data_IF_207673038509
#
_entry.id   IF_207673038509
#
_cell.length_a   1.000
_cell.length_b   1.000
_cell.length_c   1.000
_cell.angle_alpha   90.00
_cell.angle_beta   90.00
_cell.angle_gamma   90.00
#
_symmetry.space_group_name_H-M   'P 1'
#
loop_
_entity.id
_entity.type
_entity.pdbx_description
1 polymer ?
#
# COMPACT_ATOMS: atom_id res chain seq x y z
N UNK A 1 -37.15 -1.43 22.82
CA UNK A 1 -36.67 -2.56 21.87
C UNK A 1 -37.27 -2.05 20.42
N UNK A 2 -36.57 -0.74 20.15
CA UNK A 2 -36.89 -0.35 19.10
C UNK A 2 -35.81 0.79 18.55
N UNK A 3 -34.99 0.71 17.20
CA UNK A 3 -33.55 1.20 16.54
C UNK A 3 -32.89 0.23 16.63
N UNK A 4 -32.75 0.08 15.37
CA UNK A 4 -31.61 -0.52 14.48
C UNK A 4 -31.96 -0.83 13.04
N UNK A 5 -32.39 0.01 12.09
CA UNK A 5 -32.74 0.05 11.10
C UNK A 5 -33.05 1.27 10.41
N UNK A 6 -32.11 2.15 10.90
CA UNK A 6 -31.71 3.29 9.86
C UNK A 6 -30.73 4.09 9.45
N UNK A 7 -29.34 3.00 9.16
CA UNK A 7 -28.38 3.54 8.54
C UNK A 7 -27.44 2.81 6.97
N UNK A 8 -29.17 2.76 6.43
CA UNK A 8 -28.87 2.14 5.20
C UNK A 8 -29.46 2.65 3.49
N UNK A 9 -29.34 4.48 4.07
CA UNK A 9 -30.46 5.23 3.59
C UNK A 9 -29.12 6.47 2.65
N UNK A 10 -28.09 6.49 2.76
CA UNK A 10 -26.91 7.11 1.90
C UNK A 10 -25.98 6.91 1.18
N UNK A 11 -26.27 5.51 0.88
CA UNK A 11 -25.16 5.22 -0.27
C UNK A 11 -26.09 5.11 -1.74
N UNK A 12 -25.81 6.02 -1.85
CA UNK A 12 -26.46 6.39 -3.33
C UNK A 12 -27.47 5.77 -4.58
N UNK A 13 -28.48 6.28 -5.06
CA UNK A 13 -29.08 6.07 -5.50
C UNK A 13 -28.79 5.94 -7.55
N UNK A 14 -27.56 4.95 -7.78
CA UNK A 14 -27.59 4.56 -8.30
C UNK A 14 -28.54 3.59 -9.37
N UNK A 15 -29.71 3.85 -9.90
CA UNK A 15 -29.98 3.87 -11.34
C UNK A 15 -30.55 2.03 -11.34
N UNK A 16 -31.67 2.22 -10.99
CA UNK A 16 -32.93 1.35 -11.45
C UNK A 16 -32.98 0.78 -13.19
N UNK A 17 -32.10 0.82 -13.88
CA UNK A 17 -31.34 0.82 -15.11
C UNK A 17 -30.37 -0.58 -14.91
N UNK A 18 -30.18 -0.84 -14.01
CA UNK A 18 -29.28 -1.91 -13.64
C UNK A 18 -30.19 -3.55 -13.87
N UNK A 19 -31.34 -3.41 -13.78
CA UNK A 19 -32.25 -4.41 -14.68
C UNK A 19 -32.71 -4.96 -15.85
N UNK A 20 -32.25 -4.11 -16.85
CA UNK A 20 -32.71 -4.13 -17.87
C UNK A 20 -31.46 -4.15 -18.98
N UNK A 21 -30.38 -3.67 -18.51
CA UNK A 21 -29.27 -3.37 -19.55
C UNK A 21 -28.10 -3.88 -18.86
N UNK A 22 -27.64 -5.59 -19.12
CA UNK A 22 -27.06 -6.31 -18.32
C UNK A 22 -25.49 -6.40 -18.49
N UNK A 23 -25.14 -5.10 -17.49
CA UNK A 23 -23.90 -4.58 -17.44
C UNK A 23 -23.51 -3.35 -17.23
N UNK A 24 -22.24 -3.39 -16.72
CA UNK A 24 -21.64 -1.56 -16.73
C UNK A 24 -21.59 -0.87 -18.22
N UNK A 25 -22.03 0.24 -18.13
CA UNK A 25 -21.84 1.20 -19.46
C UNK A 25 -20.72 0.89 -20.24
N UNK A 26 -19.09 1.08 -19.59
CA UNK A 26 -17.85 1.14 -19.85
C UNK A 26 -17.44 0.06 -20.55
N UNK A 27 -18.04 -1.67 -20.13
CA UNK A 27 -17.61 -2.05 -21.00
C UNK A 27 -18.37 -2.63 -22.27
N UNK A 28 -20.01 -2.31 -22.29
CA UNK A 28 -20.99 -2.29 -23.30
C UNK A 28 -20.20 -2.17 -24.68
N UNK A 29 -21.03 -2.71 -25.81
CA UNK A 29 -20.85 -2.62 -26.89
C UNK A 29 -21.71 -1.17 -27.39
N UNK A 30 -21.52 -0.11 -27.93
CA UNK A 30 -22.29 1.14 -28.40
C UNK A 30 -23.84 0.67 -28.69
N UNK A 31 -23.94 -0.45 -29.74
CA UNK A 31 -25.04 -0.80 -30.36
C UNK A 31 -26.04 -1.45 -28.67
N UNK A 32 -25.58 -1.95 -27.84
CA UNK A 32 -26.34 -2.29 -26.53
C UNK A 32 -26.94 -1.02 -25.88
N UNK A 33 -25.86 -0.08 -25.96
CA UNK A 33 -26.58 1.01 -25.36
C UNK A 33 -27.14 1.98 -26.11
N UNK A 34 -27.46 1.89 -27.41
CA UNK A 34 -28.03 2.86 -28.54
C UNK A 34 -29.29 2.22 -28.66
N UNK A 35 -29.26 0.91 -28.90
CA UNK A 35 -30.55 0.57 -29.63
C UNK A 35 -31.42 -0.52 -28.21
N UNK A 36 -31.16 -0.52 -26.93
CA UNK A 36 -31.29 -1.33 -26.04
C UNK A 36 -31.70 -2.81 -26.37
N UNK A 37 -30.52 -3.31 -26.98
CA UNK A 37 -30.80 -4.45 -26.93
C UNK A 37 -30.79 -5.18 -25.90
N UNK A 38 -31.69 -6.16 -25.68
CA UNK A 38 -31.75 -6.85 -24.37
C UNK A 38 -31.11 -8.11 -24.18
N UNK A 39 -30.51 -8.69 -25.04
CA UNK A 39 -29.65 -9.53 -25.06
C UNK A 39 -28.03 -9.54 -25.93
N UNK A 40 -27.36 -9.98 -24.12
CA UNK A 40 -25.94 -10.29 -24.06
C UNK A 40 -25.84 -11.44 -25.40
N UNK A 41 -24.50 -11.24 -26.30
CA UNK A 41 -24.39 -12.04 -27.42
C UNK A 41 -22.46 -12.57 -26.97
N UNK A 42 -21.76 -13.62 -27.73
CA UNK A 42 -20.72 -13.72 -27.39
C UNK A 42 -19.57 -12.37 -27.91
N UNK A 43 -20.60 -11.93 -29.10
CA UNK A 43 -19.92 -10.38 -29.40
C UNK A 43 -19.58 -9.31 -28.59
N UNK A 44 -20.81 -9.04 -27.68
CA UNK A 44 -20.64 -8.30 -26.32
C UNK A 44 -19.26 -8.62 -25.20
N UNK A 45 -19.08 -9.78 -25.18
CA UNK A 45 -18.07 -10.44 -24.12
C UNK A 45 -17.20 -10.44 -25.10
N UNK A 46 -16.73 -10.63 -26.73
CA UNK A 46 -15.58 -9.81 -26.56
C UNK A 46 -14.95 -8.41 -26.42
N UNK A 47 -16.01 -8.07 -26.98
CA UNK A 47 -15.95 -6.17 -26.45
C UNK A 47 -15.30 -6.03 -24.51
N UNK A 48 -16.11 -6.61 -23.68
CA UNK A 48 -15.69 -6.44 -22.77
C UNK A 48 -14.21 -6.95 -22.35
N UNK A 49 -14.13 -8.38 -22.55
CA UNK A 49 -12.46 -8.69 -23.11
C UNK A 49 -11.47 -7.54 -23.32
N UNK A 50 -11.76 -6.73 -24.35
CA UNK A 50 -11.24 -6.19 -25.27
C UNK A 50 -10.73 -4.95 -24.19
N UNK A 51 -11.89 -4.33 -23.38
CA UNK A 51 -11.83 -3.28 -22.22
C UNK A 51 -10.75 -3.99 -21.23
N UNK A 52 -11.39 -4.87 -21.17
CA UNK A 52 -10.25 -5.34 -19.33
C UNK A 52 -8.63 -5.50 -20.05
N UNK A 53 -8.43 -5.80 -20.94
CA UNK A 53 -7.00 -6.06 -21.90
C UNK A 53 -6.62 -4.77 -21.69
N UNK A 54 -7.10 -4.05 -21.91
CA UNK A 54 -6.98 -2.61 -22.10
C UNK A 54 -6.37 -1.68 -20.78
N UNK A 55 -7.46 -2.45 -19.55
CA UNK A 55 -7.40 -1.33 -18.54
C UNK A 55 -5.75 -2.13 -17.67
N UNK A 56 -6.03 -3.61 -18.22
CA UNK A 56 -4.55 -4.33 -17.30
C UNK A 56 -3.73 -3.45 -17.85
N UNK A 57 -3.49 -3.23 -19.56
CA UNK A 57 -1.99 -2.47 -19.71
C UNK A 57 -1.96 -1.41 -19.27
N UNK A 58 -2.86 -0.76 -19.49
CA UNK A 58 -2.92 1.45 -19.48
C UNK A 58 -3.13 1.60 -17.65
N UNK A 59 -3.27 0.28 -16.56
CA UNK A 59 -4.08 0.85 -15.27
C UNK A 59 -4.93 1.77 -15.00
N UNK A 60 -5.59 1.73 -15.72
CA UNK A 60 -6.68 2.99 -15.94
C UNK A 60 -7.44 2.64 -16.53
N UNK A 61 -8.75 2.66 -16.22
CA UNK A 61 -10.27 2.41 -16.94
C UNK A 61 -10.30 3.71 -17.84
N UNK A 62 -10.88 2.36 -19.27
CA UNK A 62 -10.78 2.86 -20.68
C UNK A 62 -11.70 3.98 -20.31
N UNK A 63 -13.01 4.29 -20.30
CA UNK A 63 -14.16 4.66 -20.62
C UNK A 63 -14.95 5.24 -18.67
N UNK A 64 -15.17 6.23 -18.54
CA UNK A 64 -15.96 5.99 -17.12
C UNK A 64 -17.50 5.88 -17.61
N UNK A 65 -17.62 5.54 -16.37
CA UNK A 65 -19.33 5.18 -15.91
C UNK A 65 -20.42 6.22 -17.14
N UNK A 66 -20.28 7.37 -17.23
CA UNK A 66 -20.75 8.59 -17.86
C UNK A 66 -21.47 8.62 -18.86
N UNK A 67 -22.52 9.00 -19.10
CA UNK A 67 -23.25 8.89 -20.24
C UNK A 67 -22.36 9.03 -21.56
N UNK A 68 -22.08 10.32 -21.61
CA UNK A 68 -20.91 11.09 -22.06
C UNK A 68 -19.23 9.80 -22.64
N UNK A 69 -19.35 8.33 -21.93
CA UNK A 69 -18.64 7.74 -22.22
C UNK A 69 -19.29 6.89 -23.74
N UNK A 70 -20.18 6.87 -24.16
CA UNK A 70 -20.85 6.61 -25.24
C UNK A 70 -20.29 6.94 -26.44
N UNK A 71 -20.50 8.55 -26.56
CA UNK A 71 -19.96 9.49 -27.27
C UNK A 71 -18.49 9.14 -27.81
N UNK A 72 -17.90 9.45 -26.10
CA UNK A 72 -16.28 9.00 -26.59
C UNK A 72 -16.27 7.43 -27.11
N UNK A 73 -16.85 6.29 -26.73
CA UNK A 73 -16.51 5.06 -27.30
C UNK A 73 -16.86 4.58 -28.59
N UNK A 74 -17.52 6.40 -29.19
CA UNK A 74 -17.46 6.26 -30.97
C UNK A 74 -16.61 6.85 -31.81
N UNK A 75 -16.11 7.74 -30.58
CA UNK A 75 -14.70 8.52 -31.58
C UNK A 75 -13.37 7.88 -31.02
N UNK A 76 -13.27 7.55 -30.33
CA UNK A 76 -11.89 7.19 -29.84
C UNK A 76 -10.96 6.53 -30.76
N UNK A 77 -9.82 6.63 -31.04
CA UNK A 77 -8.97 6.14 -31.57
C UNK A 77 -8.46 4.82 -30.83
N UNK A 78 -9.15 3.41 -30.83
CA UNK A 78 -8.57 2.71 -29.75
C UNK A 78 -7.02 2.29 -29.80
N UNK A 79 -6.83 2.54 -31.15
CA UNK A 79 -5.25 1.85 -31.90
C UNK A 79 -3.74 3.05 -30.76
N UNK A 80 -4.38 3.78 -30.33
CA UNK A 80 -3.14 4.87 -29.57
C UNK A 80 -3.59 3.81 -27.83
N UNK A 81 -4.48 3.97 -27.63
CA UNK A 81 -4.93 3.13 -26.25
C UNK A 81 -3.98 2.09 -26.20
N UNK A 82 -3.86 1.05 -27.30
CA UNK A 82 -3.05 -0.52 -27.10
C UNK A 82 -1.84 -0.26 -27.01
N UNK A 83 -1.17 1.35 -27.12
CA UNK A 83 0.45 1.44 -27.39
C UNK A 83 1.68 0.87 -25.92
N UNK A 84 0.52 0.50 -25.21
CA UNK A 84 1.42 -0.67 -23.89
C UNK A 84 0.88 -2.08 -24.56
N UNK A 85 -0.26 -2.15 -24.96
CA UNK A 85 -0.01 -3.82 -25.40
C UNK A 85 0.82 -4.30 -25.90
N UNK A 86 1.14 -5.75 -25.31
CA UNK A 86 2.76 -6.09 -26.34
C UNK A 86 1.63 -6.63 -27.89
N UNK A 87 2.76 -6.79 -28.61
CA UNK A 87 2.88 -6.53 -30.17
C UNK A 87 2.12 -7.77 -30.72
N UNK A 88 2.19 -8.72 -30.15
CA UNK A 88 1.69 -10.26 -30.29
C UNK A 88 -0.02 -10.11 -30.46
N UNK A 89 -0.17 -9.32 -29.63
CA UNK A 89 -1.49 -8.94 -29.58
C UNK A 89 -2.56 -8.01 -29.31
N UNK A 90 -1.65 -6.83 -30.02
CA UNK A 90 -2.20 -5.67 -29.96
C UNK A 90 -3.35 -5.67 -31.33
N UNK A 91 -3.23 -6.24 -32.20
CA UNK A 91 -4.34 -6.31 -33.29
C UNK A 91 -5.62 -7.01 -33.21
N UNK A 92 -5.10 -7.95 -32.32
CA UNK A 92 -6.30 -8.79 -31.89
C UNK A 92 -7.09 -8.21 -30.79
N UNK A 93 -6.29 -7.18 -29.51
CA UNK A 93 -7.48 -6.73 -28.98
C UNK A 93 -8.41 -5.34 -29.96
N UNK A 94 -7.68 -4.95 -30.50
CA UNK A 94 -7.83 -3.29 -31.25
C UNK A 94 -9.10 -4.21 -32.14
N UNK A 95 -9.24 -5.16 -32.76
CA UNK A 95 -10.32 -5.96 -33.24
C UNK A 95 -11.58 -6.32 -32.40
N UNK A 96 -11.36 -6.54 -31.04
CA UNK A 96 -12.28 -6.23 -30.32
C UNK A 96 -13.28 -5.74 -30.43
N UNK A 97 -12.81 -4.45 -30.78
CA UNK A 97 -13.48 -2.95 -30.54
C UNK A 97 -14.23 -2.64 -31.74
N UNK A 98 -14.50 -3.65 -32.63
CA UNK A 98 -15.07 -3.36 -34.06
C UNK A 98 -16.59 -3.36 -33.95
N UNK A 99 -17.05 -2.30 -34.64
CA UNK A 99 -18.16 -1.75 -34.72
C UNK A 99 -19.40 -2.84 -35.07
N UNK A 100 -19.30 -3.90 -35.80
CA UNK A 100 -19.71 -4.79 -36.71
C UNK A 100 -19.35 -6.12 -35.54
N UNK A 101 -20.45 -6.48 -34.79
CA UNK A 101 -19.95 -7.46 -34.03
C UNK A 101 -19.64 -8.96 -34.58
N UNK A 102 -19.93 -8.89 -35.96
CA UNK A 102 -19.11 -10.30 -36.80
C UNK A 102 -18.13 -10.07 -37.36
N UNK A 103 -17.25 -8.40 -37.46
CA UNK A 103 -15.70 -8.97 -37.53
C UNK A 103 -14.63 -9.00 -36.09
N UNK A 104 -15.49 -9.24 -34.85
CA UNK A 104 -15.00 -8.87 -33.80
C UNK A 104 -14.45 -10.68 -33.90
N UNK A 105 -12.85 -11.01 -33.04
CA UNK A 105 -12.41 -11.82 -32.76
C UNK A 105 -13.28 -13.17 -32.64
N UNK A 106 -13.48 -14.03 -32.89
CA UNK A 106 -14.15 -15.59 -32.06
C UNK A 106 -13.01 -15.92 -30.67
N UNK A 107 -13.81 -16.47 -29.78
CA UNK A 107 -12.79 -16.51 -28.41
C UNK A 107 -11.63 -18.09 -28.05
N UNK A 108 -12.33 -18.46 -29.31
CA UNK A 108 -10.69 -19.44 -29.99
C UNK A 108 -9.84 -18.75 -30.32
N UNK A 109 -9.88 -17.28 -31.44
CA UNK A 109 -8.32 -16.15 -31.31
C UNK A 109 -8.07 -15.94 -29.91
N UNK A 110 -8.87 -15.65 -28.77
CA UNK A 110 -8.57 -15.13 -27.54
C UNK A 110 -7.57 -16.23 -26.95
N UNK A 111 -7.72 -17.44 -27.32
CA UNK A 111 -6.60 -18.71 -26.41
C UNK A 111 -5.64 -18.61 -26.50
N UNK A 112 -5.28 -18.03 -27.72
CA UNK A 112 -3.56 -17.38 -28.15
C UNK A 112 -3.13 -16.79 -26.82
N UNK A 113 -3.69 -15.78 -26.42
CA UNK A 113 -3.55 -14.55 -25.21
C UNK A 113 -3.18 -15.57 -24.47
N UNK A 114 -3.54 -16.46 -24.23
CA UNK A 114 -3.43 -17.42 -22.47
C UNK A 114 -1.92 -17.96 -22.74
N UNK A 115 -2.11 -18.89 -23.86
CA UNK A 115 -0.96 -19.36 -23.70
C UNK A 115 0.23 -18.91 -24.00
N UNK A 116 0.05 -17.73 -24.80
CA UNK A 116 1.59 -16.54 -24.70
C UNK A 116 1.56 -16.43 -22.96
N UNK A 117 0.46 -16.38 -22.07
CA UNK A 117 0.67 -16.29 -20.78
C UNK A 117 1.40 -17.35 -19.97
N UNK A 118 0.79 -19.13 -20.57
CA UNK A 118 1.33 -20.04 -20.07
C UNK A 118 3.13 -19.87 -19.86
N UNK A 119 3.37 -19.45 -21.27
CA UNK A 119 5.01 -19.81 -21.30
C UNK A 119 5.57 -18.62 -20.20
N UNK A 120 5.11 -17.37 -20.49
CA UNK A 120 5.85 -16.28 -19.45
C UNK A 120 5.35 -17.05 -18.18
N UNK A 121 4.37 -16.88 -17.36
CA UNK A 121 3.74 -17.45 -16.18
C UNK A 121 5.06 -18.85 -15.76
N UNK A 122 5.15 -19.91 -16.60
CA UNK A 122 5.82 -21.00 -16.19
C UNK A 122 6.98 -20.54 -15.78
N UNK A 123 7.43 -19.49 -16.68
CA UNK A 123 9.30 -18.71 -16.61
C UNK A 123 9.04 -18.53 -14.87
N UNK A 124 8.87 -17.39 -14.40
CA UNK A 124 8.82 -16.90 -13.60
C UNK A 124 8.19 -17.48 -12.37
N UNK A 125 7.01 -18.63 -12.44
CA UNK A 125 7.03 -19.24 -11.40
C UNK A 125 8.51 -20.55 -11.28
N UNK A 126 8.68 -20.71 -12.48
CA UNK A 126 10.21 -21.58 -12.01
C UNK A 126 11.08 -19.92 -11.30
N UNK A 127 11.38 -19.17 -11.74
CA UNK A 127 12.17 -18.43 -10.85
C UNK A 127 11.88 -18.04 -9.65
N UNK A 128 10.41 -18.00 -9.22
CA UNK A 128 10.16 -18.15 -8.02
C UNK A 128 10.54 -19.10 -7.14
N UNK A 129 10.31 -20.22 -7.69
CA UNK A 129 10.42 -21.71 -7.16
C UNK A 129 12.52 -21.86 -6.39
N UNK A 130 13.12 -21.45 -7.58
CA UNK A 130 14.37 -21.32 -7.05
C UNK A 130 14.74 -20.16 -6.38
N UNK A 131 14.32 -19.25 -6.04
CA UNK A 131 14.45 -18.14 -5.16
C UNK A 131 14.03 -18.78 -3.74
N UNK A 132 12.93 -19.32 -3.96
CA UNK A 132 12.55 -20.06 -2.73
C UNK A 132 13.78 -20.82 -2.00
N UNK A 133 14.16 -21.70 -3.29
CA UNK A 133 14.79 -22.87 -2.92
C UNK A 133 16.33 -22.37 -1.98
N UNK A 134 16.76 -21.17 -2.94
CA UNK A 134 17.73 -20.55 -2.25
C UNK A 134 17.98 -20.20 -0.55
N UNK A 135 16.41 -19.10 -1.05
CA UNK A 135 16.35 -18.85 0.69
C UNK A 135 16.30 -20.03 1.57
N UNK A 136 15.95 -20.93 1.08
CA UNK A 136 15.75 -22.57 2.26
C UNK A 136 17.09 -22.62 2.65
N UNK A 137 17.97 -23.02 1.25
CA UNK A 137 19.25 -23.11 1.46
C UNK A 137 19.81 -22.74 1.99
N UNK A 138 19.72 -21.39 2.80
CA UNK A 138 20.82 -20.53 3.39
C UNK A 138 20.09 -20.20 4.54
N UNK A 139 19.13 -20.32 4.96
CA UNK A 139 18.10 -20.75 6.47
C UNK A 139 18.16 -22.44 6.95
N UNK A 140 18.79 -23.24 5.97
CA UNK A 140 19.10 -24.57 6.31
C UNK A 140 20.74 -24.83 6.61
N UNK A 141 21.15 -23.71 6.25
CA UNK A 141 22.96 -23.34 6.51
C UNK A 141 22.99 -22.70 7.75
N UNK A 142 22.43 -21.34 8.00
CA UNK A 142 22.18 -20.89 9.17
C UNK A 142 21.95 -21.48 10.55
N UNK A 143 21.11 -22.61 9.98
CA UNK A 143 20.94 -23.69 11.20
C UNK A 143 21.52 -24.58 11.78
N UNK A 144 22.44 -24.53 10.46
CA UNK A 144 23.34 -25.90 11.07
C UNK A 144 24.67 -25.34 11.57
N UNK A 145 24.96 -23.95 11.20
CA UNK A 145 25.76 -23.22 12.24
C UNK A 145 25.27 -23.48 13.58
N UNK A 146 24.45 -22.69 14.25
CA UNK A 146 23.62 -22.46 15.00
C UNK A 146 24.17 -24.11 15.97
N UNK A 147 23.34 -25.24 14.93
CA UNK A 147 23.79 -26.60 16.19
C UNK A 147 25.23 -26.67 16.14
N UNK A 148 26.09 -26.36 15.46
CA UNK A 148 27.63 -26.54 15.34
C UNK A 148 28.15 -26.08 16.81
N UNK A 149 27.03 -24.71 16.81
CA UNK A 149 28.10 -23.65 18.34
C UNK A 149 27.31 -24.34 19.15
N UNK A 150 26.17 -24.43 19.15
CA UNK A 150 25.82 -25.47 20.88
C UNK A 150 26.41 -26.69 21.14
N UNK A 151 26.70 -27.37 19.99
CA UNK A 151 27.82 -28.92 20.20
C UNK A 151 29.11 -28.11 21.15
N UNK A 152 29.39 -27.34 20.24
CA UNK A 152 30.95 -26.95 20.65
C UNK A 152 30.72 -26.37 22.31
N UNK A 153 29.69 -25.17 22.25
CA UNK A 153 29.16 -25.25 23.77
C UNK A 153 29.11 -25.92 24.85
N UNK A 154 28.59 -27.09 24.39
CA UNK A 154 28.49 -28.21 25.37
C UNK A 154 29.40 -29.01 25.67
N UNK A 155 30.50 -29.29 24.91
CA UNK A 155 31.65 -29.74 24.90
C UNK A 155 33.03 -29.03 25.38
N UNK A 156 33.02 -27.64 25.35
CA UNK A 156 33.42 -27.02 26.39
C UNK A 156 33.03 -27.08 27.67
N UNK A 157 31.92 -27.05 27.83
CA UNK A 157 31.67 -27.12 29.23
C UNK A 157 31.90 -28.45 30.16
N UNK A 158 31.40 -29.77 29.34
CA UNK A 158 32.21 -31.11 29.85
C UNK A 158 33.64 -31.21 29.72
N UNK A 159 34.69 -30.25 29.26
CA UNK A 159 35.58 -30.37 29.11
C UNK A 159 36.04 -29.03 30.39
N UNK A 160 35.56 -28.17 31.03
CA UNK A 160 35.64 -27.90 32.13
C UNK A 160 35.15 -28.36 33.43
N UNK A 161 34.06 -28.98 33.15
CA UNK A 161 33.55 -30.37 34.72
C UNK A 161 34.87 -31.29 34.96
N UNK A 162 35.66 -31.71 33.63
CA UNK A 162 36.47 -32.78 33.70
C UNK A 162 38.11 -32.04 34.43
N UNK A 163 38.19 -30.63 34.18
CA UNK A 163 39.35 -30.29 34.56
C UNK A 163 38.98 -29.86 35.53
N UNK A 164 38.18 -29.43 36.26
CA UNK A 164 37.97 -29.43 37.84
C UNK A 164 37.56 -29.81 38.66
N UNK A 165 37.19 -31.58 38.27
CA UNK A 165 37.25 -32.88 39.05
C UNK A 165 38.64 -33.48 39.34
N UNK A 166 39.78 -33.24 37.76
CA UNK A 166 40.87 -33.52 38.46
C UNK A 166 41.59 -32.58 39.52
N UNK A 167 40.90 -30.79 39.55
CA UNK A 167 41.95 -30.01 40.73
C UNK A 167 41.20 -30.61 41.79
N UNK A 168 40.18 -31.26 41.80
CA UNK A 168 39.59 -31.63 43.48
C UNK A 168 40.31 -32.89 43.98
N UNK A 169 40.39 -33.67 42.47
CA UNK A 169 41.16 -35.10 43.42
C UNK A 169 42.81 -34.75 43.42
N UNK A 170 43.58 -33.76 42.32
CA UNK A 170 44.69 -33.43 42.87
C UNK A 170 44.49 -32.67 44.23
N UNK A 171 43.98 -32.20 44.72
CA UNK A 171 44.16 -31.30 45.78
C UNK A 171 43.75 -32.15 47.15
N UNK A 172 43.33 -32.98 46.96
CA UNK A 172 43.21 -34.48 47.92
C UNK A 172 44.64 -35.17 48.05
N UNK A 173 45.06 -35.74 47.20
CA UNK A 173 46.66 -35.93 47.09
C UNK A 173 47.38 -35.08 47.54
N UNK A 174 47.70 -33.92 47.72
CA UNK A 174 48.13 -32.76 48.71
C UNK A 174 48.31 -32.47 49.73
N UNK A 175 46.96 -32.98 50.57
CA UNK A 175 46.04 -32.98 51.55
C UNK A 175 46.81 -34.11 52.71
N UNK A 176 46.51 -35.48 51.83
CA UNK A 176 47.07 -36.76 52.01
C UNK A 176 48.13 -36.52 52.95
N UNK A 177 49.59 -36.51 52.10
CA UNK A 177 50.89 -35.56 51.89
C UNK A 177 51.05 -35.04 52.94
N UNK A 178 50.62 -33.81 53.27
CA UNK A 178 50.41 -32.89 54.78
C UNK A 178 50.03 -33.38 55.25
N UNK A 179 49.09 -34.41 55.80
CA UNK A 179 48.97 -35.10 56.82
C UNK A 179 49.78 -36.42 57.09
N UNK A 180 50.56 -36.82 56.58
CA UNK A 180 51.90 -37.99 56.65
C UNK A 180 52.91 -37.24 57.04
N UNK A 181 53.29 -35.66 56.81
CA UNK A 181 54.50 -35.44 57.10
C UNK A 181 54.37 -34.54 58.75
N UNK A 182 52.75 -35.02 58.71
CA UNK A 182 52.94 -34.50 60.54
C UNK A 182 52.66 -35.72 61.70
N UNK A 183 52.95 -36.53 61.37
CA UNK A 183 53.25 -37.74 62.01
C UNK A 183 54.20 -37.94 61.77
N UNK A 184 55.62 -37.16 61.66
CA UNK A 184 57.19 -37.90 62.03
C UNK A 184 57.29 -36.68 63.05
N UNK A 185 56.61 -35.65 63.94
CA UNK A 185 57.10 -34.48 64.84
C UNK A 185 56.48 -35.25 65.93
N UNK A 186 56.80 -36.06 66.67
CA UNK A 186 56.66 -35.93 68.72
C UNK A 186 56.87 -35.20 69.16
N UNK A 187 56.03 -34.82 70.48
CA UNK A 187 56.31 -33.88 71.52
C UNK A 187 56.94 -32.37 71.53
N UNK A 188 55.07 -31.64 71.25
CA UNK A 188 55.19 -30.80 72.43
C UNK A 188 53.77 -31.18 72.45
N UNK A 189 53.43 -31.68 74.20
CA UNK A 189 52.13 -31.96 74.50
C UNK A 189 51.16 -31.16 75.14
N UNK A 190 50.03 -31.20 75.65
CA UNK A 190 49.26 -30.32 76.82
C UNK A 190 48.65 -29.17 76.23
N UNK A 191 47.75 -29.21 75.16
CA UNK A 191 46.73 -28.31 74.73
C UNK A 191 45.44 -29.04 74.52
N UNK A 192 45.33 -30.28 73.34
CA UNK A 192 44.45 -30.42 72.90
C UNK A 192 43.44 -31.65 73.28
N UNK A 193 42.68 -31.55 74.13
CA UNK A 193 41.70 -32.49 74.99
C UNK A 193 40.27 -31.96 75.16
N UNK A 194 40.50 -30.72 74.27
CA UNK A 194 38.88 -30.16 74.29
C UNK A 194 38.24 -29.98 73.18
N UNK A 195 38.82 -30.76 71.90
CA UNK A 195 38.38 -30.34 70.39
C UNK A 195 37.74 -31.93 69.90
N UNK A 196 37.73 -32.81 70.35
CA UNK A 196 36.96 -34.17 70.16
C UNK A 196 35.93 -33.84 70.32
N UNK A 197 35.05 -33.82 71.28
CA UNK A 197 33.77 -33.39 71.64
C UNK A 197 33.02 -32.00 70.91
N UNK A 198 34.02 -31.82 70.28
CA UNK A 198 33.27 -30.47 69.29
C UNK A 198 32.65 -31.15 67.95
N UNK A 199 33.54 -32.08 67.57
CA UNK A 199 33.49 -32.47 66.16
C UNK A 199 32.47 -33.57 65.86
N UNK A 200 32.34 -33.85 66.64
CA UNK A 200 30.22 -34.51 66.45
C UNK A 200 29.54 -34.37 66.69
N UNK A 201 29.24 -33.39 67.61
CA UNK A 201 28.22 -32.29 67.15
C UNK A 201 27.88 -31.29 65.52
N UNK A 202 29.04 -31.71 64.88
CA UNK A 202 29.32 -30.78 63.34
C UNK A 202 28.67 -31.36 62.36
N UNK A 203 28.72 -33.20 62.42
CA UNK A 203 28.32 -34.05 60.97
C UNK A 203 27.25 -34.43 61.48
N UNK A 204 26.16 -34.52 62.62
CA UNK A 204 24.54 -34.38 62.57
C UNK A 204 24.17 -33.06 62.11
N UNK A 205 24.28 -31.95 61.82
CA UNK A 205 24.04 -30.70 61.96
C UNK A 205 24.10 -30.84 60.17
N UNK A 206 24.94 -31.02 59.51
CA UNK A 206 25.36 -30.65 58.29
C UNK A 206 24.01 -31.72 57.47
N UNK A 207 24.08 -33.08 57.64
CA UNK A 207 23.10 -34.26 57.07
C UNK A 207 21.63 -33.38 57.15
N UNK A 208 21.35 -33.13 58.10
CA UNK A 208 20.09 -31.95 58.42
C UNK A 208 19.37 -30.66 57.93
N UNK A 209 20.46 -30.10 57.53
CA UNK A 209 20.45 -28.79 56.66
C UNK A 209 19.71 -29.22 55.17
N UNK A 210 21.02 -30.09 54.53
CA UNK A 210 21.30 -30.30 53.15
C UNK A 210 19.58 -31.32 52.67
N UNK A 211 19.17 -31.62 53.91
CA UNK A 211 17.57 -32.85 53.12
C UNK A 211 16.88 -30.96 53.71
N UNK A 212 16.64 -30.47 54.36
CA UNK A 212 15.54 -29.37 54.32
C UNK A 212 15.99 -28.31 53.24
N UNK A 213 16.90 -27.81 52.76
CA UNK A 213 17.05 -26.47 51.08
C UNK A 213 16.96 -26.99 49.96
N UNK A 214 16.88 -28.49 49.95
CA UNK A 214 16.94 -29.13 48.13
C UNK A 214 15.05 -28.51 47.70
N UNK A 215 14.00 -29.00 48.62
CA UNK A 215 12.87 -28.81 48.48
C UNK A 215 12.46 -27.04 48.24
N UNK A 216 13.59 -26.40 49.20
CA UNK A 216 13.30 -24.87 48.52
C UNK A 216 13.96 -23.94 47.48
N UNK A 217 15.02 -24.84 47.03
CA UNK A 217 15.69 -24.20 45.96
C UNK A 217 14.83 -24.72 44.46
N UNK A 218 13.87 -25.84 44.51
CA UNK A 218 13.22 -26.39 43.33
C UNK A 218 12.11 -25.39 43.06
N UNK A 219 11.17 -24.61 44.26
CA UNK A 219 10.10 -24.27 44.53
C UNK A 219 10.68 -22.58 43.92
N UNK A 220 11.95 -22.42 44.02
CA UNK A 220 12.17 -21.17 43.80
C UNK A 220 12.46 -20.83 42.11
N UNK A 221 13.41 -21.67 41.65
CA UNK A 221 13.72 -22.33 40.29
C UNK A 221 11.81 -21.93 39.93
N UNK A 222 10.99 -22.43 39.95
CA UNK A 222 9.89 -22.73 39.36
C UNK A 222 8.89 -21.25 39.30
N UNK A 223 9.16 -20.58 40.44
CA UNK A 223 8.59 -19.43 40.82
C UNK A 223 9.28 -18.45 39.86
N UNK A 224 10.85 -17.89 40.29
CA UNK A 224 11.03 -17.33 39.12
C UNK A 224 11.04 -17.59 37.90
N UNK A 225 10.63 -18.65 36.98
CA UNK A 225 10.52 -18.89 35.71
C UNK A 225 8.63 -18.77 35.40
N UNK A 226 8.04 -18.87 36.30
CA UNK A 226 6.84 -18.16 36.28
C UNK A 226 6.85 -16.14 35.98
N UNK A 227 7.43 -16.16 37.35
CA UNK A 227 7.51 -14.42 37.16
C UNK A 227 7.93 -14.03 35.76
N UNK A 228 9.38 -14.39 35.21
CA UNK A 228 9.64 -14.26 34.13
C UNK A 228 9.01 -13.93 32.94
N UNK A 229 7.97 -15.41 32.90
CA UNK A 229 7.32 -15.55 31.57
C UNK A 229 6.16 -14.32 32.05
N UNK A 230 5.62 -14.27 33.65
CA UNK A 230 4.50 -13.37 32.83
C UNK A 230 4.86 -11.40 32.68
N UNK A 231 5.94 -10.91 33.02
CA UNK A 231 6.94 -9.87 32.69
C UNK A 231 7.02 -9.44 31.01
N UNK A 232 7.40 -10.82 30.22
CA UNK A 232 7.67 -11.00 29.07
C UNK A 232 5.88 -10.87 28.41
N UNK A 233 4.97 -10.97 28.77
CA UNK A 233 4.08 -11.14 28.11
C UNK A 233 2.76 -10.06 28.72
N UNK A 234 3.53 -9.06 29.54
CA UNK A 234 2.85 -8.36 29.77
C UNK A 234 3.38 -7.13 29.36
N UNK A 235 5.31 -6.93 28.99
CA UNK A 235 5.77 -6.17 28.17
C UNK A 235 5.45 -6.16 26.58
N UNK A 236 5.28 -7.33 25.96
CA UNK A 236 4.72 -7.86 24.67
C UNK A 236 3.38 -7.02 24.07
N UNK A 237 2.32 -7.62 25.50
CA UNK A 237 1.06 -6.81 24.95
C UNK A 237 0.71 -5.26 24.79
N UNK A 238 1.66 -4.54 26.32
CA UNK A 238 1.98 -3.52 25.98
C UNK A 238 2.80 -2.81 25.16
N UNK A 239 3.45 -2.73 24.31
CA UNK A 239 4.20 -2.47 23.30
C UNK A 239 3.02 -2.92 22.22
N UNK A 240 2.89 -4.00 22.20
CA UNK A 240 1.97 -4.31 21.03
C UNK A 240 0.65 -2.76 20.65
N UNK A 241 -0.27 -2.74 22.27
CA UNK A 241 -1.08 -1.70 22.46
C UNK A 241 -0.56 -0.35 22.21
N UNK A 242 0.62 -0.23 22.50
CA UNK A 242 0.53 1.50 22.17
C UNK A 242 1.09 1.72 21.00
N UNK A 243 1.99 0.81 20.04
CA UNK A 243 2.34 1.15 18.39
C UNK A 243 1.38 0.74 17.45
N UNK A 244 0.41 0.04 17.56
CA UNK A 244 -0.63 -0.38 17.01
C UNK A 244 -1.87 0.80 16.17
N UNK A 245 -2.09 1.79 17.16
CA UNK A 245 -3.20 3.03 17.05
C UNK A 245 -2.10 4.35 16.13
N UNK A 246 -1.50 4.50 16.34
CA UNK A 246 -0.35 5.02 15.89
C UNK A 246 -0.02 5.35 14.11
N UNK A 247 0.01 3.91 13.71
CA UNK A 247 0.26 3.30 12.68
C UNK A 247 -0.74 3.64 11.63
N UNK A 248 -1.97 3.08 12.10
CA UNK A 248 -3.32 3.29 11.52
C UNK A 248 -3.49 4.90 11.05
N UNK A 249 -3.44 6.02 12.07
CA UNK A 249 -3.41 7.09 12.14
C UNK A 249 -2.94 8.03 10.79
N UNK A 250 -1.19 7.66 10.47
CA UNK A 250 -0.22 7.90 9.86
C UNK A 250 -0.76 7.65 8.49
N UNK A 251 -0.98 6.20 8.19
CA UNK A 251 -1.28 5.38 7.01
C UNK A 251 -2.76 6.43 6.35
N UNK A 252 -3.58 6.50 7.03
CA UNK A 252 -4.69 7.49 6.58
C UNK A 252 -4.68 9.10 6.59
N UNK A 253 -3.66 9.39 7.28
CA UNK A 253 -3.36 10.90 7.05
C UNK A 253 -2.57 11.36 5.52
N UNK A 254 -1.43 10.28 5.30
CA UNK A 254 -0.99 9.82 3.90
C UNK A 254 -1.62 9.78 2.60
N UNK A 255 -2.70 9.03 2.94
CA UNK A 255 -3.61 8.31 1.80
C UNK A 255 -4.40 9.47 1.17
N UNK A 256 -5.28 10.54 2.49
CA UNK A 256 -5.74 11.68 2.54
C UNK A 256 -5.39 12.59 1.74
N UNK A 257 -4.25 12.73 2.40
CA UNK A 257 -2.89 13.97 1.52
C UNK A 257 -2.65 13.62 0.23
N UNK A 258 -2.58 12.41 -0.19
CA UNK A 258 -2.21 12.12 -1.48
C UNK A 258 -3.55 12.55 -2.61
N UNK A 259 -4.84 11.70 -1.88
CA UNK A 259 -6.02 12.34 -2.49
C UNK A 259 -6.53 13.88 -2.84
N UNK A 260 -5.98 14.79 -1.93
CA UNK A 260 -6.06 16.10 -1.60
C UNK A 260 -4.91 16.45 -2.63
N UNK A 261 -3.57 15.95 -3.20
CA UNK A 261 -3.15 16.66 -4.26
C UNK A 261 -3.44 16.23 -5.20
N UNK A 262 -3.94 14.94 -5.68
CA UNK A 262 -4.81 14.51 -6.72
C UNK A 262 -5.85 15.65 -7.36
N UNK A 263 -6.77 16.09 -6.22
CA UNK A 263 -7.87 17.20 -6.74
C UNK A 263 -7.05 18.58 -6.79
N UNK A 264 -6.09 18.96 -6.57
CA UNK A 264 -5.59 20.46 -6.50
C UNK A 264 -5.17 20.29 -8.33
N UNK A 265 -4.49 19.31 -8.05
CA UNK A 265 -3.72 19.15 -9.45
C UNK A 265 -4.85 18.65 -10.73
N UNK A 266 -5.93 18.23 -10.76
CA UNK A 266 -7.41 18.63 -11.25
C UNK A 266 -7.79 20.19 -11.43
N UNK A 267 -7.88 20.66 -10.40
CA UNK A 267 -8.61 21.59 -10.45
C UNK A 267 -7.48 22.81 -11.24
N UNK A 268 -6.39 22.96 -11.20
CA UNK A 268 -5.16 23.39 -11.78
C UNK A 268 -5.22 23.66 -13.49
N UNK A 269 -5.90 22.00 -13.86
CA UNK A 269 -5.61 21.38 -15.40
C UNK A 269 -6.61 22.15 -15.86
N UNK A 270 -7.96 21.97 -14.84
CA UNK A 270 -9.40 22.32 -15.25
C UNK A 270 -9.30 23.90 -15.91
N UNK A 271 -8.80 25.07 -14.97
CA UNK A 271 -8.49 26.21 -14.72
C UNK A 271 -7.47 26.14 -15.98
N UNK A 272 -6.67 26.08 -16.44
CA UNK A 272 -5.51 26.05 -17.49
C UNK A 272 -6.64 26.24 -18.86
N UNK A 273 -7.35 24.61 -19.18
CA UNK A 273 -7.72 24.37 -20.18
C UNK A 273 -9.17 25.12 -20.34
N UNK A 274 -10.05 26.20 -19.20
CA UNK A 274 -11.11 26.84 -19.28
C UNK A 274 -10.24 28.60 -19.58
N UNK A 275 -9.12 28.83 -19.02
CA UNK A 275 -8.23 29.98 -19.98
C UNK A 275 -8.68 29.70 -21.25
N UNK A 276 -7.56 28.03 -21.52
CA UNK A 276 -7.42 28.37 -23.06
C UNK A 276 -8.65 28.42 -24.17
N UNK A 277 -9.76 28.51 -23.71
CA UNK A 277 -11.07 27.56 -24.21
C UNK A 277 -11.37 29.32 -24.24
N UNK A 278 -11.43 30.09 -23.19
CA UNK A 278 -12.02 31.58 -23.20
C UNK A 278 -10.60 32.41 -24.14
N UNK A 279 -9.29 32.01 -23.92
CA UNK A 279 -8.55 32.87 -25.38
C UNK A 279 -8.77 32.04 -26.61
N UNK A 280 -9.21 31.35 -26.99
CA UNK A 280 -9.61 30.86 -28.33
C UNK A 280 -11.37 32.08 -28.79
N UNK A 281 -12.34 31.76 -28.07
CA UNK A 281 -13.49 32.44 -28.04
C UNK A 281 -13.01 33.70 -28.49
N UNK A 282 -12.13 34.51 -27.79
CA UNK A 282 -11.37 35.74 -28.08
C UNK A 282 -11.22 35.56 -29.10
N UNK A 283 -10.41 34.86 -29.59
CA UNK A 283 -9.46 34.90 -31.11
C UNK A 283 -10.63 34.73 -32.05
N UNK A 284 -11.45 33.72 -31.64
CA UNK A 284 -12.62 33.47 -33.07
C UNK A 284 -13.71 35.17 -33.24
N UNK A 285 -13.68 35.76 -31.58
CA UNK A 285 -14.70 36.86 -31.90
C UNK A 285 -14.09 38.26 -32.44
N UNK A 286 -12.49 38.12 -32.54
CA UNK A 286 -11.58 39.54 -32.94
C UNK A 286 -11.93 38.71 -34.19
N UNK A 287 -11.70 37.26 -34.96
CA UNK A 287 -12.13 36.68 -36.22
C UNK A 287 -13.01 37.30 -37.71
N UNK A 288 -14.49 37.68 -36.53
CA UNK A 288 -15.66 37.65 -36.72
C UNK A 288 -16.13 38.93 -36.29
N UNK A 289 -15.39 39.44 -36.25
CA UNK A 289 -15.26 40.99 -36.29
C UNK A 289 -15.32 41.77 -37.95
N UNK A 290 -16.22 42.32 -38.48
CA UNK A 290 -17.28 42.13 -40.29
C UNK A 290 -15.50 42.19 -40.82
N UNK A 291 -15.67 41.72 -42.17
CA UNK A 291 -14.82 41.53 -43.37
C UNK A 291 -14.09 43.08 -43.24
N UNK A 292 -15.79 43.87 -43.44
CA UNK A 292 -16.04 45.09 -43.88
C UNK A 292 -15.43 46.28 -42.85
N UNK A 293 -15.26 45.98 -41.36
CA UNK A 293 -13.96 46.85 -40.41
C UNK A 293 -12.69 46.52 -41.02
N UNK A 294 -12.32 45.13 -41.44
CA UNK A 294 -10.79 44.77 -41.64
C UNK A 294 -10.85 46.07 -42.98
N UNK A 295 -11.50 45.50 -44.03
CA UNK A 295 -11.48 46.72 -44.92
C UNK A 295 -11.14 47.90 -45.12
N UNK A 296 -11.80 48.16 -43.79
CA UNK A 296 -11.54 49.84 -43.62
C UNK A 296 -10.23 50.29 -43.03
N UNK A 297 -10.07 49.18 -42.00
CA UNK A 297 -8.61 49.49 -41.55
C UNK A 297 -7.67 49.31 -41.87
N UNK A 298 -7.76 48.63 -42.66
CA UNK A 298 -6.47 48.30 -43.69
C UNK A 298 -6.50 49.28 -44.83
N UNK A 299 -7.82 49.66 -45.35
CA UNK A 299 -7.69 51.13 -46.74
C UNK A 299 -6.96 52.05 -45.74
N UNK A 300 -7.40 52.82 -44.43
CA UNK A 300 -7.02 53.99 -43.68
C UNK A 300 -5.25 53.62 -43.83
N UNK A 301 -4.90 52.53 -43.43
CA UNK A 301 -3.86 51.68 -42.87
C UNK A 301 -2.76 52.68 -44.96
N UNK A 302 -3.32 51.83 -45.48
CA UNK A 302 -2.96 52.09 -47.07
C UNK A 302 -2.74 53.55 -47.73
N UNK A 303 -3.89 54.33 -46.89
CA UNK A 303 -3.81 56.02 -47.43
C UNK A 303 -2.82 56.77 -47.03
N UNK A 304 -1.92 56.05 -46.24
CA UNK A 304 -0.74 56.74 -45.74
C UNK A 304 -1.17 58.44 -44.94
N UNK A 305 -2.67 58.45 -44.38
CA UNK A 305 -3.06 59.77 -43.78
C UNK A 305 -2.33 59.18 -42.00
N UNK A 306 -1.11 60.26 -42.25
CA UNK A 306 0.13 60.43 -40.61
C UNK A 306 -1.29 60.69 -39.46
N UNK A 307 -1.53 59.31 -38.40
CA UNK A 307 -2.27 59.44 -37.48
C UNK A 307 -2.08 60.92 -36.57
N UNK A 308 -1.84 62.08 -37.16
CA UNK A 308 -1.09 63.36 -36.34
C UNK A 308 -2.48 63.88 -35.33
N UNK A 309 -3.63 63.57 -35.24
CA UNK A 309 -4.84 64.06 -34.31
C UNK A 309 -5.87 63.12 -34.30
N UNK A 310 -5.67 61.72 -33.42
CA UNK A 310 -6.88 61.20 -33.44
C UNK A 310 -6.45 60.36 -32.05
N UNK A 311 -5.91 60.40 -31.07
CA UNK A 311 -5.59 60.04 -29.82
C UNK A 311 -5.14 60.31 -28.85
N UNK A 312 -6.48 61.79 -28.63
CA UNK A 312 -6.75 62.33 -27.61
C UNK A 312 -8.20 62.80 -27.33
N UNK A 313 -9.34 61.77 -27.70
CA UNK A 313 -10.50 62.36 -27.65
C UNK A 313 -12.15 61.18 -27.52
N UNK A 314 -11.86 59.88 -27.37
CA UNK A 314 -12.72 59.00 -27.39
C UNK A 314 -11.83 57.86 -26.57
N UNK A 315 -11.69 58.16 -25.33
CA UNK A 315 -11.46 57.21 -23.88
C UNK A 315 -12.13 57.88 -22.90
N UNK A 316 -12.49 59.08 -22.52
CA UNK A 316 -13.07 59.91 -21.86
C UNK A 316 -14.54 60.08 -21.67
N UNK A 317 -15.53 59.48 -22.78
CA UNK A 317 -16.90 60.51 -22.38
C UNK A 317 -17.78 58.80 -22.81
N UNK A 318 -17.30 57.46 -22.89
CA UNK A 318 -18.00 56.70 -23.69
C UNK A 318 -18.20 55.79 -21.67
N UNK A 319 -17.46 55.50 -20.87
CA UNK A 319 -17.38 55.01 -19.17
C UNK A 319 -17.69 55.43 -18.32
N UNK A 320 -18.60 56.54 -18.38
CA UNK A 320 -19.43 57.16 -16.94
C UNK A 320 -21.24 57.09 -17.09
N UNK A 321 -21.56 56.43 -18.13
CA UNK A 321 -22.86 56.16 -18.26
C UNK A 321 -23.41 54.46 -18.40
N UNK A 322 -22.37 53.35 -17.89
CA UNK A 322 -23.24 51.90 -18.01
C UNK A 322 -23.21 51.51 -16.74
N UNK A 323 -22.82 52.27 -15.59
CA UNK A 323 -22.68 51.39 -14.52
C UNK A 323 -23.77 52.00 -13.04
N UNK A 324 -24.88 52.04 -13.56
CA UNK A 324 -25.94 52.25 -12.54
C UNK A 324 -27.52 51.38 -12.83
N UNK A 325 -27.44 50.89 -13.93
CA UNK A 325 -28.53 49.96 -14.17
C UNK A 325 -28.11 48.67 -14.05
N UNK A 326 -27.22 48.58 -14.46
CA UNK A 326 -26.82 47.12 -14.81
C UNK A 326 -26.77 46.65 -13.26
N UNK A 327 -26.52 46.90 -12.32
CA UNK A 327 -25.82 47.10 -10.26
C UNK A 327 -27.01 46.57 -9.60
N UNK A 328 -28.31 47.51 -9.88
CA UNK A 328 -29.76 47.48 -9.56
C UNK A 328 -30.57 46.45 -9.72
N UNK A 329 -29.73 45.56 -10.60
CA UNK A 329 -31.04 44.03 -11.53
C UNK A 329 -30.15 42.90 -10.80
N UNK A 330 -29.00 43.55 -10.28
CA UNK A 330 -28.30 42.31 -9.30
C UNK A 330 -28.67 41.86 -8.05
N UNK A 331 -28.86 43.51 -7.28
CA UNK A 331 -29.32 42.84 -6.14
C UNK A 331 -30.99 42.56 -6.33
N UNK A 332 -31.66 42.85 -7.48
CA UNK A 332 -32.95 41.88 -7.10
C UNK A 332 -32.92 40.60 -7.39
N UNK A 333 -32.07 39.92 -7.59
CA UNK A 333 -31.93 38.51 -8.20
C UNK A 333 -31.57 37.73 -6.73
N UNK A 334 -30.58 38.50 -5.56
CA UNK A 334 -30.33 37.63 -4.46
C UNK A 334 -31.49 37.65 -4.09
N UNK A 335 -32.46 38.84 -3.42
CA UNK A 335 -33.62 39.13 -2.35
C UNK A 335 -35.10 38.32 -3.06
N UNK A 336 -34.84 37.10 -3.52
CA UNK A 336 -35.79 36.12 -4.32
C UNK A 336 -35.14 34.61 -3.91
N UNK A 337 -34.50 34.22 -3.00
CA UNK A 337 -34.56 32.78 -2.76
C UNK A 337 -35.73 32.66 -1.82
N UNK A 338 -36.76 31.60 -2.55
CA UNK A 338 -37.41 30.76 -1.61
C UNK A 338 -37.39 29.85 -0.31
N UNK A 339 -37.67 30.83 0.75
CA UNK A 339 -37.76 30.13 1.97
C UNK A 339 -38.24 28.55 1.64
N UNK A 340 -36.98 27.58 2.27
CA UNK A 340 -37.70 25.88 2.48
C UNK A 340 -37.09 25.99 3.67
#
# INVERSE_FOLDING_TARGET
MRKLYQYAETATSYSVVGNTLGGPYAYMPPKMITHRQKKTTNASDIRAFGCTVLEIYNEKILFSNDLDAVEKMHQQDISFQATKVPEAIRETVISCFSHEPGERPKCELLYNFCDLKKNEWKSKEKIREVAIREKSEEWLSGLEINRNSEITAYEIQEHKKINEAERKENQVGVEEIDKEIHQERPEHEEEIEQQDEVNQEVDEEIDGEVHQERPKHEDKIEQEQHEVSQEVDEEIDGKVHQERPEHEEEIEQEQQDEVNKEVDEEIEQRERREEEVNQERAEEMIQQECPGQRAKNQAIRQQGIPNHATNMNIFTSRNLQLDNAALLDIEKWWLQKPTV
#
